data_IF_817744874959
#
_entry.id   IF_817744874959
#
_cell.length_a   1.000
_cell.length_b   1.000
_cell.length_c   1.000
_cell.angle_alpha   90.00
_cell.angle_beta   90.00
_cell.angle_gamma   90.00
#
_symmetry.space_group_name_H-M   'P 1'
#
loop_
_entity.id
_entity.type
_entity.pdbx_description
1 polymer ?
#
# COMPACT_ATOMS: atom_id res chain seq x y z
N UNK A 1 -2.68 -24.80 -23.19
CA UNK A 1 -2.68 -23.75 -23.37
C UNK A 1 -3.18 -23.35 -22.63
N UNK A 2 -3.19 -23.47 -21.17
CA UNK A 2 -4.08 -22.52 -20.31
C UNK A 2 -3.50 -22.18 -18.75
N UNK A 3 -2.43 -22.62 -18.36
CA UNK A 3 -1.77 -22.13 -17.16
C UNK A 3 -0.70 -21.01 -16.53
N UNK A 4 -0.68 -20.08 -17.83
CA UNK A 4 0.11 -18.98 -17.75
C UNK A 4 -0.39 -17.50 -16.82
N UNK A 5 -1.71 -17.44 -16.74
CA UNK A 5 -2.37 -16.62 -16.56
C UNK A 5 -1.96 -16.39 -14.85
N UNK A 6 -2.36 -17.72 -14.09
CA UNK A 6 -3.08 -17.93 -12.85
C UNK A 6 -1.33 -17.71 -12.05
N UNK A 7 -0.11 -17.85 -12.33
CA UNK A 7 1.15 -18.02 -11.64
C UNK A 7 1.79 -16.96 -11.46
N UNK A 8 1.43 -15.73 -12.83
CA UNK A 8 2.11 -14.48 -12.68
C UNK A 8 1.13 -13.28 -11.98
N UNK A 9 -0.15 -13.79 -12.47
CA UNK A 9 -1.30 -12.68 -11.22
C UNK A 9 -1.23 -13.14 -9.66
N UNK A 10 -0.85 -14.28 -9.40
CA UNK A 10 -0.89 -14.55 -8.17
C UNK A 10 0.35 -14.08 -7.22
N UNK A 11 1.61 -14.05 -7.98
CA UNK A 11 2.90 -13.64 -7.82
C UNK A 11 3.10 -11.74 -7.55
N UNK A 12 1.74 -11.33 -8.28
CA UNK A 12 1.39 -10.14 -8.04
C UNK A 12 0.74 -9.44 -7.21
N UNK A 13 -0.57 -10.46 -6.82
CA UNK A 13 -1.70 -10.16 -5.57
C UNK A 13 -0.69 -10.55 -4.61
N UNK A 14 0.20 -11.58 -4.80
CA UNK A 14 0.84 -12.09 -2.74
C UNK A 14 2.02 -10.55 -3.00
N UNK A 15 2.15 -10.18 -3.63
CA UNK A 15 2.83 -8.73 -3.65
C UNK A 15 2.24 -7.40 -3.00
N UNK A 16 1.17 -7.30 -3.53
CA UNK A 16 -0.02 -5.86 -2.93
C UNK A 16 -0.28 -6.77 -1.45
N UNK A 17 -0.57 -7.61 -0.91
CA UNK A 17 -1.17 -8.25 -0.08
C UNK A 17 0.01 -7.83 1.17
N UNK A 18 1.13 -8.21 0.98
CA UNK A 18 2.15 -7.79 1.93
C UNK A 18 2.58 -6.30 2.22
N UNK A 19 2.27 -5.51 0.69
CA UNK A 19 2.64 -4.11 0.91
C UNK A 19 1.44 -3.53 1.59
N UNK A 20 0.15 -4.29 1.56
CA UNK A 20 -1.40 -4.01 2.61
C UNK A 20 -1.28 -4.30 3.57
N UNK A 21 -0.37 -5.20 4.10
CA UNK A 21 0.20 -5.95 5.48
C UNK A 21 0.81 -4.92 6.18
N UNK A 22 2.36 -4.44 5.75
CA UNK A 22 3.01 -3.74 6.56
C UNK A 22 2.30 -2.00 6.70
N UNK A 23 1.64 -1.82 5.77
CA UNK A 23 1.00 -0.40 5.56
C UNK A 23 -0.10 -0.29 6.90
N UNK A 24 -0.96 -1.05 6.67
CA UNK A 24 -1.58 -1.43 8.15
C UNK A 24 -1.05 -1.58 9.79
N UNK A 25 0.38 -2.38 9.53
CA UNK A 25 1.09 -2.25 10.70
C UNK A 25 1.66 -0.87 11.11
N UNK A 26 1.98 0.12 10.05
CA UNK A 26 2.52 1.23 10.21
C UNK A 26 1.57 2.33 10.92
N UNK A 27 0.34 1.77 10.68
CA UNK A 27 -1.08 2.67 10.76
C UNK A 27 -1.48 2.84 12.26
N UNK A 28 -0.89 2.29 13.05
CA UNK A 28 -0.55 2.64 14.84
C UNK A 28 -0.76 4.27 14.87
N UNK A 29 -0.23 4.63 14.39
CA UNK A 29 0.02 6.39 14.43
C UNK A 29 -0.93 7.32 13.67
N UNK A 30 -1.82 6.42 12.82
CA UNK A 30 -3.10 7.09 12.43
C UNK A 30 -4.36 7.42 13.18
N UNK A 31 -4.58 8.96 12.97
CA UNK A 31 -5.69 9.58 14.23
C UNK A 31 -7.02 9.42 13.10
N UNK A 32 -7.02 8.75 11.53
CA UNK A 32 -8.20 8.69 11.09
C UNK A 32 -8.49 7.70 10.10
N UNK A 33 -9.08 6.69 9.80
CA UNK A 33 -9.00 6.13 8.87
C UNK A 33 -8.94 6.51 7.42
N UNK A 34 -9.55 7.25 6.76
CA UNK A 34 -8.90 8.61 5.72
C UNK A 34 -7.17 8.50 5.91
N UNK A 35 -6.51 8.49 6.49
CA UNK A 35 -4.95 8.57 6.26
C UNK A 35 -4.63 7.41 5.79
N UNK A 36 -5.06 6.31 6.78
CA UNK A 36 -4.77 4.85 6.59
C UNK A 36 -4.94 4.81 4.92
N UNK A 37 -6.19 5.41 4.46
CA UNK A 37 -6.78 4.72 2.73
C UNK A 37 -5.91 5.50 2.21
N UNK A 38 -5.48 6.74 2.31
CA UNK A 38 -4.38 7.74 1.46
C UNK A 38 -3.14 6.81 1.69
N UNK A 39 -2.59 6.36 2.60
CA UNK A 39 -1.22 5.75 2.60
C UNK A 39 -1.27 4.50 1.56
N UNK A 40 -2.24 3.50 2.21
CA UNK A 40 -2.65 2.20 1.58
C UNK A 40 -2.11 2.71 -0.47
N UNK A 41 -3.26 3.81 -0.79
CA UNK A 41 -3.02 4.48 -2.04
C UNK A 41 -1.88 4.51 -2.27
N UNK A 42 -1.47 5.36 -2.01
CA UNK A 42 0.07 5.98 -2.00
C UNK A 42 1.19 4.97 -2.18
N UNK A 43 1.05 3.66 -0.80
CA UNK A 43 1.78 2.67 -1.27
C UNK A 43 1.87 1.83 -2.24
N UNK A 44 0.61 1.47 -2.76
CA UNK A 44 0.29 0.45 -3.85
C UNK A 44 0.48 1.54 -5.02
N UNK A 45 0.25 2.51 -5.53
CA UNK A 45 0.26 3.55 -6.62
C UNK A 45 1.20 4.38 -7.07
N UNK A 46 2.51 4.64 -6.14
CA UNK A 46 3.47 5.32 -5.89
C UNK A 46 3.08 6.91 -6.32
N UNK A 47 1.40 7.28 -5.77
CA UNK A 47 1.34 8.25 -6.22
C UNK A 47 2.13 9.64 -5.31
N UNK A 48 2.24 10.66 -5.71
CA UNK A 48 2.91 11.61 -5.39
C UNK A 48 2.45 11.87 -4.21
N UNK A 49 3.02 12.10 -2.99
CA UNK A 49 2.46 12.04 -1.92
C UNK A 49 2.48 13.65 -1.70
N UNK A 50 1.36 14.78 -0.96
CA UNK A 50 0.97 15.84 -0.98
C UNK A 50 2.56 16.21 -0.11
N UNK A 51 2.59 17.59 -0.32
CA UNK A 51 3.33 17.92 0.69
C UNK A 51 2.92 18.73 2.22
N UNK A 52 3.31 18.19 2.72
CA UNK A 52 2.98 17.98 4.34
C UNK A 52 4.01 19.44 4.91
N UNK A 53 3.53 19.72 5.66
CA UNK A 53 4.45 21.35 6.32
C UNK A 53 5.14 20.77 7.78
N UNK A 54 4.91 19.50 8.16
CA UNK A 54 5.39 18.79 9.29
C UNK A 54 6.48 17.73 9.14
N UNK A 55 7.78 17.83 8.93
CA UNK A 55 7.77 16.23 8.31
C UNK A 55 8.75 16.11 9.89
N UNK A 56 7.97 15.24 10.94
CA UNK A 56 8.98 14.58 11.75
C UNK A 56 10.62 13.65 11.30
N UNK A 57 11.41 14.90 12.44
CA UNK A 57 12.94 14.65 11.53
C UNK A 57 13.49 13.13 12.65
#
# INVERSE_FOLDING_TARGET
MVQFLGTTALGCVEGFNNKARVVTKRAYGFRSYNMLKMTLYHSLGDLPTPEFTHRFC
#
